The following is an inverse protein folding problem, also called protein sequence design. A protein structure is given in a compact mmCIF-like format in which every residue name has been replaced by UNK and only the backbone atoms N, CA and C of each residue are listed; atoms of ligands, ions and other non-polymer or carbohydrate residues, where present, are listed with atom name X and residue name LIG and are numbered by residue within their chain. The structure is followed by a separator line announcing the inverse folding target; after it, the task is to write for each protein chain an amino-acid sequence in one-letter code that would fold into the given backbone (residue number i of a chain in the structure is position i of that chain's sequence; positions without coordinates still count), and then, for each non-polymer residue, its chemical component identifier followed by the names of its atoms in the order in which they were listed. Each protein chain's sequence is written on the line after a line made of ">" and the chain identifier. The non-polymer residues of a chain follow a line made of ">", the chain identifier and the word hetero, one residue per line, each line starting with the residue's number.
data_IF_049101688003
#
_entry.id   IF_049101688003
#
_cell.length_a   1.000
_cell.length_b   1.000
_cell.length_c   1.000
_cell.angle_alpha   90.00
_cell.angle_beta   90.00
_cell.angle_gamma   90.00
#
_symmetry.space_group_name_H-M   'P 1'
#
loop_
_entity.id
_entity.type
_entity.pdbx_description
1 polymer ?
#
# COMPACT_ATOMS: atom_id res chain seq x y z
N UNK A 1 3.61 -1.37 -21.72
CA UNK A 1 1.98 -2.14 -21.27
C UNK A 1 1.23 -1.33 -20.19
N UNK A 2 -0.24 -1.06 -20.73
CA UNK A 2 -1.10 0.24 -20.51
C UNK A 2 -1.25 -0.65 -18.97
N UNK A 3 -0.96 0.03 -17.44
CA UNK A 3 -1.25 0.13 -16.45
C UNK A 3 -2.95 0.70 -16.20
N UNK A 4 -4.12 -0.33 -16.98
CA UNK A 4 -5.20 0.95 -16.24
C UNK A 4 -5.55 0.08 -15.13
N UNK A 5 -5.05 1.04 -14.07
CA UNK A 5 -5.73 1.15 -12.40
C UNK A 5 -7.02 0.84 -13.25
N UNK A 6 -7.65 0.01 -12.84
CA UNK A 6 -9.06 0.17 -12.43
C UNK A 6 -9.94 0.95 -11.40
N UNK A 7 -11.01 2.18 -11.98
CA UNK A 7 -11.36 3.17 -11.39
C UNK A 7 -11.24 2.99 -9.57
N UNK A 8 -11.14 2.28 -8.79
CA UNK A 8 -11.62 1.85 -7.69
C UNK A 8 -10.28 2.12 -6.89
N UNK A 9 -9.54 1.36 -7.70
CA UNK A 9 -8.25 1.24 -6.78
C UNK A 9 -7.49 2.61 -6.83
N UNK A 10 -7.74 3.70 -7.12
CA UNK A 10 -7.02 5.22 -7.09
C UNK A 10 -7.85 5.94 -6.31
N UNK A 11 -8.97 5.54 -5.92
CA UNK A 11 -10.01 6.11 -4.11
C UNK A 11 -9.54 5.62 -3.22
N UNK A 12 -9.18 4.42 -3.55
CA UNK A 12 -8.74 3.96 -1.92
C UNK A 12 -7.29 4.34 -1.43
N UNK A 13 -6.28 4.28 -2.57
CA UNK A 13 -4.91 4.47 -2.24
C UNK A 13 -4.82 6.25 -2.22
N UNK A 14 -5.98 7.49 -2.38
CA UNK A 14 -6.39 8.76 -2.07
C UNK A 14 -6.69 9.32 -1.17
N UNK A 15 -7.80 8.21 -0.57
CA UNK A 15 -8.62 8.18 0.86
C UNK A 15 -6.97 7.52 1.83
N UNK A 16 -6.56 6.84 1.86
CA UNK A 16 -5.18 5.66 2.75
C UNK A 16 -4.39 7.00 2.48
N UNK A 17 -3.98 7.73 1.98
CA UNK A 17 -3.36 8.92 1.83
C UNK A 17 -3.71 10.30 3.02
N UNK A 18 -4.77 10.33 2.75
CA UNK A 18 -5.47 11.25 3.41
C UNK A 18 -5.71 10.81 5.07
N UNK A 19 -6.29 9.72 5.27
CA UNK A 19 -6.00 9.40 6.63
C UNK A 19 -4.66 9.09 7.54
N UNK A 20 -3.61 9.21 6.50
CA UNK A 20 -2.03 9.28 6.71
C UNK A 20 -2.00 10.60 7.34
N UNK A 21 -2.23 11.56 6.38
CA UNK A 21 -1.50 12.65 6.61
C UNK A 21 -2.38 13.38 8.40
N UNK A 22 -3.69 13.19 8.51
CA UNK A 22 -4.51 13.24 9.31
C UNK A 22 -3.77 12.09 10.77
N UNK A 23 -4.26 11.23 10.81
CA UNK A 23 -3.40 9.99 11.88
C UNK A 23 -2.59 9.21 11.27
N UNK A 24 -1.48 9.18 11.39
CA UNK A 24 -0.59 8.01 11.02
C UNK A 24 -0.44 7.00 12.06
N UNK A 25 -0.69 6.57 12.66
CA UNK A 25 -1.14 6.21 13.76
C UNK A 25 -1.71 5.14 13.51
N UNK A 26 -3.19 5.64 13.35
CA UNK A 26 -4.40 5.04 13.11
C UNK A 26 -4.58 4.24 12.13
N UNK A 27 -3.58 5.08 10.86
CA UNK A 27 -3.49 4.92 9.23
C UNK A 27 -2.27 3.54 9.52
N UNK A 28 -1.40 3.34 10.25
CA UNK A 28 -0.52 1.87 10.98
C UNK A 28 -1.45 0.99 11.64
N UNK A 29 -1.88 1.37 12.17
CA UNK A 29 -2.76 0.44 12.96
C UNK A 29 -3.97 -0.27 11.76
N UNK A 30 -4.50 0.67 10.80
CA UNK A 30 -5.30 0.11 10.06
C UNK A 30 -4.77 -0.86 9.24
N UNK A 31 -3.48 -0.49 8.17
CA UNK A 31 -2.99 -1.32 7.75
C UNK A 31 -2.59 -2.69 8.24
N UNK A 32 -1.88 -2.79 9.75
CA UNK A 32 -1.72 -3.95 10.21
C UNK A 32 -2.51 -4.95 10.44
N UNK A 33 -3.70 -4.18 10.43
CA UNK A 33 -5.17 -5.21 10.73
C UNK A 33 -5.74 -5.93 9.29
N UNK A 34 -5.47 -5.24 8.24
CA UNK A 34 -6.05 -5.32 7.19
C UNK A 34 -4.88 -6.39 6.37
N UNK A 35 -3.66 -6.38 7.13
CA UNK A 35 -2.57 -7.43 6.64
C UNK A 35 -2.98 -8.53 7.46
N UNK A 36 -3.11 -8.57 8.20
CA UNK A 36 -3.39 -10.02 9.52
C UNK A 36 -4.90 -10.20 8.79
N UNK A 37 -6.36 -9.69 8.60
CA UNK A 37 -7.25 -10.58 8.03
C UNK A 37 -6.97 -11.13 6.21
N UNK A 38 -5.84 -10.15 5.53
CA UNK A 38 -5.59 -10.86 4.22
C UNK A 38 -4.80 -12.19 4.13
N UNK A 39 -3.81 -12.05 4.93
CA UNK A 39 -2.91 -13.11 5.48
C UNK A 39 -3.67 -14.45 6.28
N UNK A 40 -4.86 -14.16 7.06
CA UNK A 40 -5.81 -14.70 7.60
C UNK A 40 -7.15 -16.11 6.46
N UNK A 41 -7.06 -14.95 5.76
CA UNK A 41 -8.25 -15.10 4.42
C UNK A 41 -7.12 -16.38 3.33
N UNK A 42 -5.59 -15.82 3.23
CA UNK A 42 -5.00 -16.63 2.29
C UNK A 42 -5.14 -18.15 3.17
N UNK A 43 -5.12 -18.37 4.44
CA UNK A 43 -4.62 -19.98 4.78
C UNK A 43 -5.79 -20.69 4.59
N UNK A 44 -7.20 -19.77 4.54
CA UNK A 44 -8.27 -20.52 4.53
C UNK A 44 -9.11 -20.21 2.87
N UNK A 45 -8.76 -19.48 2.16
CA UNK A 45 -9.62 -19.27 0.95
C UNK A 45 -9.58 -20.60 -0.22
N UNK A 46 -10.33 -20.85 -1.23
CA UNK A 46 -10.27 -21.50 -2.42
C UNK A 46 -9.09 -20.95 -2.99
N UNK A 47 -8.57 -22.43 -3.49
CA UNK A 47 -7.69 -21.93 -5.07
C UNK A 47 -7.85 -20.39 -5.78
N UNK A 48 -9.01 -20.16 -6.30
CA UNK A 48 -10.11 -19.63 -6.98
C UNK A 48 -9.70 -18.30 -7.07
N UNK A 49 -9.86 -17.88 -5.21
CA UNK A 49 -9.77 -16.81 -4.70
C UNK A 49 -8.65 -16.15 -4.33
N UNK A 50 -7.70 -17.26 -4.46
CA UNK A 50 -6.16 -16.41 -4.16
C UNK A 50 -5.34 -15.29 -4.33
N UNK A 51 -5.74 -15.58 -5.94
CA UNK A 51 -4.82 -14.36 -6.86
C UNK A 51 -5.59 -13.11 -7.09
N UNK A 52 -7.03 -13.03 -6.15
CA UNK A 52 -7.12 -11.69 -5.97
C UNK A 52 -6.90 -11.13 -4.75
N UNK A 53 -7.12 -12.24 -3.17
CA UNK A 53 -5.94 -11.90 -2.29
C UNK A 53 -4.83 -11.68 -2.26
N UNK A 54 -3.90 -12.01 -2.88
CA UNK A 54 -2.47 -12.00 -2.64
C UNK A 54 -2.28 -10.31 -3.53
N UNK A 55 -2.97 -9.98 -4.79
CA UNK A 55 -3.10 -8.56 -4.76
C UNK A 55 -3.57 -7.74 -3.97
N UNK A 56 -4.39 -7.93 -2.85
CA UNK A 56 -5.20 -7.12 -2.22
C UNK A 56 -3.51 -6.93 -1.11
N UNK A 57 -2.84 -7.89 -0.41
CA UNK A 57 -2.46 -8.47 0.51
C UNK A 57 -0.83 -7.62 -0.53
N UNK A 58 -0.69 -7.21 -1.38
CA UNK A 58 0.60 -6.86 -2.14
C UNK A 58 -0.08 -4.97 -2.05
N UNK A 59 -0.95 -4.83 -2.33
CA UNK A 59 -1.34 -3.47 -1.62
C UNK A 59 -1.55 -3.12 -0.63
N UNK A 60 -1.73 -3.42 0.21
CA UNK A 60 -1.28 -3.00 1.50
C UNK A 60 -0.05 -3.66 2.25
N UNK A 61 0.71 -3.85 1.61
CA UNK A 61 2.23 -4.17 1.96
C UNK A 61 3.13 -2.94 1.11
N UNK A 62 2.45 -2.39 -0.24
CA UNK A 62 2.64 -1.14 -0.92
C UNK A 62 2.52 0.20 -0.42
N UNK A 63 1.27 0.58 0.00
CA UNK A 63 0.70 1.20 1.09
C UNK A 63 1.65 1.55 2.57
N UNK A 64 2.32 0.16 2.67
CA UNK A 64 2.41 0.57 4.05
C UNK A 64 3.97 0.70 3.96
N UNK A 65 5.09 0.58 2.74
CA UNK A 65 5.92 1.07 2.22
C UNK A 65 6.18 2.42 1.36
N UNK A 66 5.28 3.10 1.30
CA UNK A 66 4.86 3.87 0.67
C UNK A 66 4.59 5.19 1.91
N UNK A 67 4.27 4.88 3.04
CA UNK A 67 3.84 5.77 4.53
C UNK A 67 5.11 5.61 5.37
N UNK A 68 6.23 4.48 5.27
CA UNK A 68 7.48 4.31 5.68
C UNK A 68 8.01 5.06 5.19
N UNK A 69 8.30 5.31 3.67
CA UNK A 69 9.30 6.43 3.09
C UNK A 69 8.90 8.15 2.54
N UNK A 70 7.43 7.84 3.02
CA UNK A 70 6.92 9.68 3.41
C UNK A 70 7.43 9.94 4.82
N UNK A 71 7.79 8.94 5.76
CA UNK A 71 7.97 9.16 6.90
C UNK A 71 9.40 9.52 7.24
N UNK A 72 10.20 8.64 6.37
CA UNK A 72 11.44 8.24 6.49
C UNK A 72 12.04 10.27 5.91
N UNK A 73 11.67 10.75 5.07
CA UNK A 73 12.01 11.72 4.06
C UNK A 73 11.45 12.75 4.62
N UNK A 74 10.58 12.76 5.69
CA UNK A 74 9.75 13.86 5.93
C UNK A 74 8.71 14.44 4.93
N UNK A 75 8.11 13.63 4.20
CA UNK A 75 7.19 14.31 3.14
C UNK A 75 5.74 13.83 3.50
N UNK A 76 4.89 14.19 3.28
CA UNK A 76 3.17 14.43 3.05
C UNK A 76 2.53 14.00 1.91
N UNK A 77 3.36 13.89 0.99
CA UNK A 77 2.89 13.89 -0.15
C UNK A 77 3.62 12.64 -1.11
N UNK A 78 3.29 11.70 -2.21
CA UNK A 78 4.15 10.47 -2.82
C UNK A 78 4.55 11.12 -3.53
N UNK A 79 4.34 12.73 -4.25
CA UNK A 79 4.91 13.32 -5.45
C UNK A 79 5.78 14.21 -5.35
N UNK A 80 6.45 13.91 -3.43
CA UNK A 80 7.25 14.64 -3.20
C UNK A 80 8.72 13.73 -2.76
N UNK A 81 8.42 12.42 -2.87
CA UNK A 81 9.29 11.15 -2.91
C UNK A 81 10.12 11.55 -4.25
N UNK A 82 11.60 11.04 -3.85
CA UNK A 82 11.88 10.87 -4.57
C UNK A 82 12.05 9.66 -5.84
N UNK A 83 12.60 10.15 -6.81
CA UNK A 83 12.46 8.87 -8.12
C UNK A 83 13.53 7.76 -7.53
N UNK A 84 12.68 6.44 -7.09
CA UNK A 84 13.42 5.48 -6.57
C UNK A 84 14.23 4.36 -8.19
N UNK A 85 14.31 5.08 -8.65
CA UNK A 85 14.41 4.33 -10.51
C UNK A 85 15.73 3.27 -9.96
N UNK A 86 15.71 2.24 -11.33
CA UNK A 86 16.40 1.63 -10.87
C UNK A 86 17.92 1.62 -10.77
N UNK A 87 18.44 2.70 -11.32
CA UNK A 87 19.47 3.67 -11.33
C UNK A 87 19.89 4.65 -10.33
N UNK A 88 19.06 4.86 -9.12
CA UNK A 88 19.16 5.68 -7.90
C UNK A 88 19.52 4.17 -6.55
N UNK A 89 19.41 2.54 -6.75
CA UNK A 89 19.91 2.07 -5.77
C UNK A 89 21.28 1.62 -5.63
N UNK A 90 22.16 3.02 -5.53
CA UNK A 90 23.61 2.29 -4.71
C UNK A 90 23.58 1.99 -3.41
N UNK A 91 23.44 0.97 -3.57
CA UNK A 91 24.16 0.55 -1.85
C UNK A 91 25.08 -0.23 -2.03
#
# INVERSE_FOLDING_TARGET
>A
MSNKLEPGYMVFEVFALEVYRKDPELFSKSLEMARKNVVFALKHCAREERAGLEAQLQAVDSLHGLAGLMKLLAKDKPEDLPDLGLDNIRI
#
